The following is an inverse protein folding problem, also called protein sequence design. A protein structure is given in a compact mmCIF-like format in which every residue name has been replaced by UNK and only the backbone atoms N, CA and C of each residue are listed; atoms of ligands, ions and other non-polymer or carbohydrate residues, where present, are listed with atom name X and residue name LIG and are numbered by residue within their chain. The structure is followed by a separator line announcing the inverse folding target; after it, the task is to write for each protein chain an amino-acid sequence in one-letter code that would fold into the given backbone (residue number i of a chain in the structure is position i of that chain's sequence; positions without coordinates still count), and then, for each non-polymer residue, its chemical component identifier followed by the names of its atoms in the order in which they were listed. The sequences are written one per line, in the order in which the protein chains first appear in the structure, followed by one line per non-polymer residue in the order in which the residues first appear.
data_IF_538305240649
#
_entry.id   IF_538305240649
#
_cell.length_a   1.000
_cell.length_b   1.000
_cell.length_c   1.000
_cell.angle_alpha   90.00
_cell.angle_beta   90.00
_cell.angle_gamma   90.00
#
_symmetry.space_group_name_H-M   'P 1'
#
loop_
_entity.id
_entity.type
_entity.pdbx_description
1 polymer ?
#
# COMPACT_ATOMS: atom_id res chain seq x y z
N UNK A 1 3.56 27.19 -33.27
CA UNK A 1 3.31 25.97 -33.82
C UNK A 1 3.50 25.28 -32.47
N UNK A 2 2.33 24.70 -32.23
CA UNK A 2 1.91 24.08 -30.95
C UNK A 2 2.47 22.77 -30.75
N UNK A 3 3.73 22.69 -29.63
CA UNK A 3 3.76 21.44 -29.48
C UNK A 3 2.59 20.24 -29.13
N UNK A 4 2.06 19.07 -29.55
CA UNK A 4 0.97 18.37 -29.17
C UNK A 4 1.36 17.70 -27.59
N UNK A 5 0.30 18.36 -26.77
CA UNK A 5 -0.14 18.17 -25.24
C UNK A 5 -0.23 16.48 -24.96
N UNK A 6 -0.09 15.34 -26.58
CA UNK A 6 -0.89 14.39 -26.23
C UNK A 6 0.50 13.41 -26.33
N UNK A 7 1.26 13.39 -26.34
CA UNK A 7 2.88 11.82 -25.98
C UNK A 7 3.50 11.98 -24.97
N UNK A 8 2.40 12.08 -23.49
CA UNK A 8 2.78 11.60 -22.20
C UNK A 8 2.00 9.96 -22.42
N UNK A 9 2.84 8.76 -22.30
CA UNK A 9 2.35 8.22 -21.95
C UNK A 9 1.45 7.54 -21.52
N UNK A 10 -0.05 6.93 -21.66
CA UNK A 10 -1.06 6.31 -21.42
C UNK A 10 -1.10 5.86 -19.73
N UNK A 11 -2.16 6.41 -19.04
CA UNK A 11 -1.56 5.89 -17.88
C UNK A 11 -1.72 4.69 -17.23
N UNK A 12 -2.10 3.27 -18.02
CA UNK A 12 -2.05 1.83 -17.73
C UNK A 12 -0.70 1.42 -17.93
N UNK A 13 0.33 1.94 -18.38
CA UNK A 13 1.68 0.84 -18.63
C UNK A 13 2.97 1.30 -17.79
N UNK A 14 2.98 1.94 -17.24
CA UNK A 14 4.09 2.50 -16.56
C UNK A 14 4.33 3.03 -14.99
N UNK A 15 3.66 2.25 -14.05
CA UNK A 15 4.01 2.44 -12.64
C UNK A 15 5.10 2.33 -12.16
N UNK A 16 6.54 2.98 -12.21
CA UNK A 16 7.59 2.67 -11.92
C UNK A 16 7.66 2.83 -10.20
N UNK A 17 8.59 2.48 -9.79
CA UNK A 17 8.95 2.67 -8.67
C UNK A 17 10.57 2.14 -8.07
N UNK A 18 11.11 3.80 -7.54
CA UNK A 18 12.94 2.87 -6.94
C UNK A 18 12.79 3.35 -5.67
N UNK A 19 13.66 2.57 -4.88
CA UNK A 19 14.26 2.74 -3.31
C UNK A 19 15.73 3.01 -3.27
N UNK A 20 16.14 3.63 -2.17
CA UNK A 20 17.54 4.32 -1.97
C UNK A 20 17.48 3.78 -0.47
N UNK A 21 18.94 3.73 0.13
CA UNK A 21 19.20 3.99 1.39
C UNK A 21 20.33 4.04 1.41
N UNK A 22 20.34 4.56 2.78
CA UNK A 22 22.33 5.16 3.31
C UNK A 22 23.01 6.15 2.25
N UNK A 23 22.35 7.01 0.98
CA UNK A 23 22.83 7.81 0.73
C UNK A 23 22.51 9.14 0.64
N UNK A 24 23.03 10.17 -0.73
CA UNK A 24 22.07 11.64 -0.57
C UNK A 24 21.20 11.52 -1.65
N UNK A 25 20.73 12.31 -1.88
CA UNK A 25 19.51 12.82 -2.57
C UNK A 25 19.56 14.02 -3.03
N UNK A 26 20.09 14.58 -4.60
CA UNK A 26 20.29 16.11 -4.76
C UNK A 26 19.94 16.39 -6.16
N UNK A 27 19.51 17.89 -6.28
CA UNK A 27 19.48 17.51 -7.98
C UNK A 27 20.99 18.05 -8.61
N UNK A 28 20.66 17.39 -9.58
CA UNK A 28 21.63 17.47 -11.25
C UNK A 28 21.42 18.24 -11.84
N UNK A 29 21.56 19.13 -12.39
CA UNK A 29 21.42 19.57 -13.56
C UNK A 29 19.59 19.69 -13.60
N UNK A 30 19.42 19.34 -14.55
CA UNK A 30 17.74 19.53 -14.68
C UNK A 30 16.94 17.93 -14.24
N UNK A 31 17.72 17.12 -13.44
CA UNK A 31 17.30 16.25 -13.08
C UNK A 31 17.68 16.06 -11.43
N UNK A 32 17.54 14.79 -10.81
CA UNK A 32 17.68 14.76 -9.55
C UNK A 32 18.89 13.03 -10.27
N UNK A 33 19.72 13.28 -9.19
CA UNK A 33 20.50 11.79 -8.43
C UNK A 33 20.90 11.72 -7.39
N UNK A 34 21.00 9.95 -7.09
CA UNK A 34 21.32 9.37 -5.81
C UNK A 34 23.27 9.20 -5.79
N UNK A 35 23.22 9.76 -4.49
CA UNK A 35 24.61 9.68 -4.46
C UNK A 35 25.32 8.52 -3.51
N UNK A 36 25.78 7.92 -3.45
CA UNK A 36 26.39 6.78 -2.55
C UNK A 36 27.80 6.54 -2.68
N UNK A 37 28.53 6.81 -1.45
CA UNK A 37 30.15 5.88 -2.11
C UNK A 37 30.42 6.71 -2.64
N UNK A 38 31.61 6.70 -3.96
CA UNK A 38 31.55 7.36 -5.22
C UNK A 38 30.54 7.16 -6.55
N UNK A 39 29.77 6.28 -6.30
CA UNK A 39 28.76 6.07 -7.37
C UNK A 39 27.78 7.34 -7.28
N UNK A 40 27.30 7.63 -8.59
CA UNK A 40 26.31 8.45 -8.86
C UNK A 40 25.37 7.63 -9.85
N UNK A 41 24.02 7.83 -9.30
CA UNK A 41 22.82 6.79 -10.04
C UNK A 41 21.67 8.50 -10.27
N UNK A 42 21.39 8.23 -11.93
CA UNK A 42 20.43 9.19 -11.82
C UNK A 42 19.43 8.49 -11.94
N UNK A 43 18.12 9.88 -11.49
CA UNK A 43 16.67 9.18 -11.08
C UNK A 43 16.08 10.01 -12.16
N UNK A 44 15.03 9.08 -12.98
CA UNK A 44 14.38 9.19 -14.26
C UNK A 44 12.89 9.66 -13.58
N UNK A 45 13.04 11.07 -12.88
CA UNK A 45 12.08 11.45 -12.17
C UNK A 45 11.08 11.61 -12.90
N UNK A 46 10.94 12.11 -14.50
CA UNK A 46 9.58 11.71 -15.31
C UNK A 46 8.60 11.07 -15.64
N UNK A 47 9.55 9.72 -15.45
CA UNK A 47 8.85 8.25 -15.73
C UNK A 47 8.25 7.70 -14.25
N UNK A 48 9.06 8.01 -13.38
CA UNK A 48 8.91 7.90 -11.91
C UNK A 48 7.44 7.75 -10.80
N UNK A 49 7.21 7.06 -11.03
CA UNK A 49 5.30 7.17 -9.98
C UNK A 49 6.12 7.33 -8.47
N UNK A 50 6.74 7.11 -7.88
CA UNK A 50 7.21 6.79 -6.33
C UNK A 50 8.39 6.26 -6.11
N UNK A 51 9.01 7.26 -4.95
CA UNK A 51 10.53 7.02 -4.81
C UNK A 51 10.62 6.80 -3.00
N UNK A 52 10.87 5.24 -2.42
CA UNK A 52 10.79 5.63 -1.50
C UNK A 52 12.34 5.68 -1.18
N UNK A 53 12.48 6.37 -0.11
CA UNK A 53 13.55 6.59 0.84
C UNK A 53 13.70 6.03 2.18
N UNK A 54 14.32 5.00 2.43
CA UNK A 54 14.84 4.30 3.15
C UNK A 54 15.54 4.63 4.53
N UNK A 55 16.33 3.74 5.32
CA UNK A 55 17.25 4.84 6.45
C UNK A 55 18.37 5.19 5.91
N UNK A 56 18.91 5.55 6.91
CA UNK A 56 20.28 6.85 6.24
C UNK A 56 20.36 7.61 5.02
N UNK A 57 19.03 7.66 4.12
CA UNK A 57 18.60 8.10 2.86
C UNK A 57 18.80 9.76 3.71
N UNK A 58 19.54 11.18 3.05
CA UNK A 58 19.08 12.28 2.95
C UNK A 58 18.66 13.04 1.59
N UNK A 59 18.12 13.91 1.62
CA UNK A 59 17.53 14.21 0.69
C UNK A 59 17.47 16.13 0.79
N UNK A 60 17.86 17.14 -0.89
CA UNK A 60 18.00 18.06 -0.76
C UNK A 60 16.22 19.12 -1.11
N UNK A 61 16.61 19.69 -0.38
CA UNK A 61 14.78 20.71 -1.15
C UNK A 61 14.92 20.71 -2.47
N UNK A 62 15.96 21.12 -3.16
CA UNK A 62 15.84 21.12 -4.57
C UNK A 62 15.83 19.75 -5.32
N UNK A 63 16.06 19.18 -5.00
CA UNK A 63 15.63 16.99 -4.89
C UNK A 63 14.32 17.30 -4.92
N UNK A 64 13.66 17.77 -3.58
CA UNK A 64 12.52 17.72 -3.53
C UNK A 64 11.53 18.08 -4.38
N UNK A 65 11.54 19.71 -4.49
CA UNK A 65 10.79 20.59 -5.44
C UNK A 65 10.90 19.69 -6.83
N UNK A 66 12.11 19.14 -7.24
CA UNK A 66 12.42 18.72 -8.79
C UNK A 66 11.63 17.04 -8.78
N UNK A 67 11.49 16.95 -7.47
CA UNK A 67 10.67 15.43 -7.87
C UNK A 67 9.25 15.51 -8.16
N UNK A 68 8.56 16.60 -7.00
CA UNK A 68 7.25 17.18 -7.12
C UNK A 68 6.74 17.88 -8.18
N UNK A 69 7.90 18.71 -8.73
CA UNK A 69 7.71 18.87 -10.11
C UNK A 69 7.51 17.78 -11.56
N UNK A 70 8.15 16.67 -11.13
CA UNK A 70 7.81 15.83 -11.97
C UNK A 70 6.54 14.87 -11.71
N UNK A 71 5.97 14.71 -10.16
CA UNK A 71 4.97 14.03 -9.86
C UNK A 71 5.61 12.86 -9.33
N UNK A 72 6.37 12.24 -8.71
CA UNK A 72 6.51 11.66 -8.04
C UNK A 72 6.62 11.69 -6.96
N UNK A 73 5.88 10.63 -6.39
CA UNK A 73 5.83 10.68 -4.73
C UNK A 73 6.99 10.55 -4.34
N UNK A 74 6.70 10.71 -2.82
CA UNK A 74 7.80 10.51 -2.18
C UNK A 74 7.89 9.69 -0.79
N UNK A 75 7.57 8.59 -0.65
CA UNK A 75 7.23 8.16 0.90
C UNK A 75 8.99 7.79 1.86
N UNK A 76 8.72 8.25 3.06
CA UNK A 76 9.82 7.48 4.06
C UNK A 76 9.41 6.62 4.70
N UNK A 77 10.60 5.27 4.30
CA UNK A 77 10.06 4.25 4.87
C UNK A 77 11.50 3.53 5.11
N UNK A 78 11.11 2.23 5.89
CA UNK A 78 12.48 1.13 6.76
C UNK A 78 12.89 0.92 5.61
N UNK A 79 13.90 -0.56 6.57
CA UNK A 79 14.89 -1.23 5.22
C UNK A 79 14.06 -1.72 4.39
N UNK A 80 14.03 -1.52 2.75
CA UNK A 80 13.48 -2.11 1.98
C UNK A 80 11.99 -1.59 1.87
N UNK A 81 11.73 -0.53 1.91
CA UNK A 81 10.43 -0.30 1.90
C UNK A 81 9.07 -1.12 3.29
N UNK A 82 9.72 -1.71 4.14
CA UNK A 82 8.16 -2.47 4.42
C UNK A 82 7.62 -1.77 5.75
N UNK A 83 8.21 -0.60 6.33
CA UNK A 83 7.49 0.03 7.05
C UNK A 83 7.23 1.12 6.32
N UNK A 84 6.44 1.92 6.37
CA UNK A 84 6.00 3.59 5.92
C UNK A 84 6.20 4.12 6.95
N UNK A 85 7.03 5.40 7.40
CA UNK A 85 6.86 6.77 8.36
C UNK A 85 6.10 7.52 7.73
N UNK A 86 6.45 8.70 6.69
CA UNK A 86 6.10 9.53 6.55
C UNK A 86 5.91 9.21 4.57
N UNK A 87 5.16 10.27 4.07
CA UNK A 87 5.04 10.59 3.17
C UNK A 87 4.49 11.71 2.14
N UNK A 88 5.20 12.53 1.01
CA UNK A 88 4.45 13.76 0.87
C UNK A 88 2.99 13.62 0.32
N UNK A 89 2.60 14.46 -0.31
CA UNK A 89 0.93 14.92 -0.37
C UNK A 89 0.83 14.43 -1.76
N UNK A 90 1.83 15.04 -2.63
CA UNK A 90 1.36 15.24 -4.43
C UNK A 90 2.56 13.47 -5.00
N UNK A 91 1.18 12.72 -5.83
CA UNK A 91 2.10 11.80 -6.38
C UNK A 91 1.08 11.54 -8.00
N UNK A 92 -0.08 12.57 -7.76
CA UNK A 92 -0.97 12.70 -9.04
C UNK A 92 -1.56 14.19 -9.36
N UNK A 93 -2.09 14.89 -10.19
CA UNK A 93 -2.84 15.71 -10.69
C UNK A 93 -4.09 15.65 -10.43
N UNK A 94 -4.60 14.16 -10.68
CA UNK A 94 -6.28 13.66 -10.97
C UNK A 94 -6.47 13.10 -9.63
N UNK A 95 -7.32 14.25 -9.14
CA UNK A 95 -8.46 13.82 -7.66
C UNK A 95 -9.31 12.69 -7.89
N UNK A 96 -9.36 12.51 -9.26
CA UNK A 96 -10.39 11.40 -9.62
C UNK A 96 -10.69 9.96 -9.13
N UNK A 97 -9.61 9.35 -8.33
CA UNK A 97 -9.73 8.20 -7.59
C UNK A 97 -10.17 8.59 -5.98
N UNK A 98 -9.68 9.59 -5.69
CA UNK A 98 -10.40 10.58 -4.50
C UNK A 98 -11.26 10.31 -4.17
N UNK A 99 -12.20 11.58 -5.22
CA UNK A 99 -13.34 11.30 -5.37
C UNK A 99 -14.39 10.40 -5.68
N UNK A 100 -13.87 9.24 -6.49
CA UNK A 100 -14.62 8.08 -6.68
C UNK A 100 -14.58 7.18 -5.29
N UNK A 101 -13.33 7.23 -4.81
CA UNK A 101 -13.12 6.72 -3.00
C UNK A 101 -14.35 6.93 -2.10
N UNK A 102 -14.54 8.59 -2.65
CA UNK A 102 -15.40 9.00 -1.40
C UNK A 102 -16.95 8.97 -1.76
N UNK A 103 -17.15 9.17 -3.44
CA UNK A 103 -18.49 8.93 -3.62
C UNK A 103 -19.03 7.26 -3.41
N UNK A 104 -18.16 6.37 -3.84
CA UNK A 104 -17.88 4.78 -3.44
C UNK A 104 -18.68 4.56 -1.68
N UNK A 105 -17.78 5.32 -0.96
CA UNK A 105 -18.17 5.38 0.10
C UNK A 105 -19.17 6.05 0.97
N UNK A 106 -19.63 7.53 0.58
CA UNK A 106 -20.91 8.13 0.87
C UNK A 106 -22.01 7.42 0.56
N UNK A 107 -22.36 6.68 -0.25
CA UNK A 107 -23.57 5.92 -0.79
C UNK A 107 -23.86 4.80 -0.07
N UNK A 108 -24.98 4.09 0.61
CA UNK A 108 -24.44 3.13 1.53
C UNK A 108 -24.40 1.53 0.60
N UNK A 109 -25.06 1.73 -0.56
CA UNK A 109 -24.94 0.82 -1.45
C UNK A 109 -24.07 -0.02 -2.47
N UNK A 110 -23.35 1.44 -3.25
CA UNK A 110 -22.07 1.08 -3.58
C UNK A 110 -20.83 1.04 -2.38
N UNK A 111 -20.99 1.28 -1.46
CA UNK A 111 -20.01 0.87 -0.16
C UNK A 111 -20.33 -0.47 -0.14
N UNK A 112 -21.80 -0.94 -0.15
CA UNK A 112 -21.63 -2.74 0.53
C UNK A 112 -21.57 -3.31 -0.91
N UNK A 113 -21.45 -2.99 -1.83
CA UNK A 113 -20.91 -3.22 -3.17
C UNK A 113 -19.06 -4.12 -3.58
N UNK A 114 -18.92 -2.83 -2.78
CA UNK A 114 -17.42 -2.54 -2.66
C UNK A 114 -16.71 -3.81 -1.48
N UNK A 115 -17.11 -3.87 0.05
CA UNK A 115 -16.95 -5.00 0.51
C UNK A 115 -17.39 -6.19 0.39
N UNK A 116 -18.41 -6.47 -0.28
CA UNK A 116 -18.29 -7.75 -0.93
C UNK A 116 -16.94 -7.82 -1.94
N UNK A 117 -16.96 -7.36 -2.85
CA UNK A 117 -15.75 -7.54 -3.96
C UNK A 117 -14.73 -7.60 -3.16
N UNK A 118 -14.49 -6.83 -2.11
CA UNK A 118 -13.12 -6.94 -1.19
C UNK A 118 -13.03 -8.17 -1.06
N UNK A 119 -14.39 -8.73 -0.21
CA UNK A 119 -14.30 -9.76 0.39
C UNK A 119 -14.07 -11.22 -0.47
N UNK A 120 -14.84 -11.23 -2.14
CA UNK A 120 -14.69 -12.49 -2.65
C UNK A 120 -13.21 -11.96 -3.07
N UNK A 121 -12.56 -11.12 -3.85
CA UNK A 121 -11.26 -11.28 -3.92
C UNK A 121 -10.23 -11.85 -2.71
N UNK A 122 -10.82 -11.55 -1.94
CA UNK A 122 -10.24 -12.51 -0.68
C UNK A 122 -9.73 -13.60 -0.72
N UNK A 123 -11.58 -14.46 -0.70
CA UNK A 123 -11.58 -15.43 -0.61
C UNK A 123 -11.93 -16.67 -1.61
N UNK A 124 -12.19 -16.15 -2.95
CA UNK A 124 -12.54 -16.58 -4.54
C UNK A 124 -13.85 -17.17 -4.82
N UNK A 125 -14.58 -16.62 -3.60
CA UNK A 125 -15.97 -16.82 -3.41
C UNK A 125 -16.58 -16.09 -3.96
N UNK A 126 -18.26 -16.55 -4.34
CA UNK A 126 -19.03 -15.75 -4.61
C UNK A 126 -20.22 -15.78 -3.54
N UNK A 127 -20.17 -14.04 -2.74
CA UNK A 127 -20.75 -13.35 -1.51
C UNK A 127 -22.59 -13.49 -1.96
N UNK A 128 -22.99 -13.97 -0.94
CA UNK A 128 -24.80 -13.82 -1.21
C UNK A 128 -24.90 -12.51 -1.21
N UNK A 129 -25.67 -12.05 -1.62
CA UNK A 129 -26.47 -10.19 -1.97
C UNK A 129 -26.86 -10.19 -0.74
N UNK A 130 -27.32 -11.49 0.18
CA UNK A 130 -28.34 -10.68 1.28
C UNK A 130 -27.23 -10.62 2.61
N UNK A 131 -26.25 -10.63 2.14
CA UNK A 131 -25.54 -10.75 3.41
C UNK A 131 -25.04 -8.96 3.75
N UNK A 132 -25.31 -8.73 5.11
CA UNK A 132 -25.00 -7.67 5.80
C UNK A 132 -22.79 -7.41 6.04
N UNK A 133 -22.61 -5.81 6.16
CA UNK A 133 -21.19 -5.91 6.17
C UNK A 133 -20.99 -6.10 7.74
N UNK A 134 -21.98 -6.09 8.52
CA UNK A 134 -21.63 -6.93 9.98
C UNK A 134 -21.19 -8.44 9.58
N UNK A 135 -22.44 -9.21 8.83
CA UNK A 135 -22.31 -11.03 8.57
C UNK A 135 -20.98 -10.83 7.87
N UNK A 136 -20.45 -10.39 6.64
CA UNK A 136 -19.42 -10.67 6.03
C UNK A 136 -18.25 -10.70 7.00
N UNK A 137 -17.81 -9.09 8.20
CA UNK A 137 -16.78 -9.38 9.17
C UNK A 137 -16.96 -10.48 10.06
N UNK A 138 -18.19 -11.07 10.32
CA UNK A 138 -18.17 -12.19 11.44
C UNK A 138 -17.49 -13.42 10.31
N UNK A 139 -17.91 -13.80 9.26
CA UNK A 139 -17.37 -14.33 8.67
C UNK A 139 -16.16 -14.50 8.14
N UNK A 140 -15.97 -13.09 8.14
CA UNK A 140 -14.12 -13.36 8.00
C UNK A 140 -13.24 -13.40 8.97
N UNK A 141 -13.93 -12.65 10.47
CA UNK A 141 -12.79 -13.07 11.80
C UNK A 141 -13.01 -15.02 11.58
N UNK A 142 -13.83 -15.33 11.19
CA UNK A 142 -14.09 -17.11 11.36
C UNK A 142 -12.94 -17.47 10.65
N UNK A 143 -12.87 -17.36 9.25
CA UNK A 143 -11.75 -17.37 8.77
C UNK A 143 -10.35 -17.13 8.93
N UNK A 144 -10.17 -15.86 9.46
CA UNK A 144 -9.03 -15.13 9.66
C UNK A 144 -8.43 -16.20 10.94
N UNK A 145 -9.16 -16.73 11.74
CA UNK A 145 -8.88 -17.61 13.36
C UNK A 145 -8.66 -18.86 12.73
N UNK A 146 -9.11 -19.43 11.65
CA UNK A 146 -9.12 -20.55 10.83
C UNK A 146 -7.47 -20.71 10.70
N UNK A 147 -7.08 -19.62 9.50
CA UNK A 147 -6.29 -19.53 8.76
C UNK A 147 -4.39 -19.72 10.03
N UNK A 148 -5.11 -18.29 11.39
CA UNK A 148 -4.00 -18.91 12.53
C UNK A 148 -4.03 -20.21 13.40
N UNK A 149 -5.05 -21.22 13.07
CA UNK A 149 -5.24 -22.60 13.82
C UNK A 149 -4.12 -23.65 12.59
N UNK A 150 -4.73 -23.28 11.64
CA UNK A 150 -3.95 -23.85 10.26
C UNK A 150 -2.47 -23.65 10.50
N UNK A 151 -1.97 -22.49 10.18
CA UNK A 151 -0.56 -22.26 10.10
C UNK A 151 0.07 -22.75 11.72
N UNK A 152 -0.48 -22.51 12.98
CA UNK A 152 -0.13 -23.31 14.05
C UNK A 152 -0.06 -24.67 13.92
N UNK A 153 -0.72 -25.55 13.14
CA UNK A 153 -0.93 -26.74 12.94
C UNK A 153 0.49 -27.10 12.00
N UNK A 154 0.55 -26.46 11.00
CA UNK A 154 1.28 -26.53 10.22
C UNK A 154 3.10 -26.30 10.78
N UNK A 155 3.47 -25.50 11.47
CA UNK A 155 4.17 -24.72 12.23
C UNK A 155 4.73 -25.43 13.47
N UNK A 156 3.73 -26.49 13.67
CA UNK A 156 4.17 -26.57 15.63
C UNK A 156 3.81 -26.04 16.27
N UNK A 157 3.35 -24.59 16.50
CA UNK A 157 3.70 -23.90 17.31
C UNK A 157 2.13 -23.63 18.14
N UNK A 158 2.48 -23.60 19.20
CA UNK A 158 1.14 -23.53 20.55
C UNK A 158 0.27 -21.66 20.08
N UNK A 159 -0.55 -21.78 19.52
CA UNK A 159 -1.09 -20.61 19.42
C UNK A 159 -2.29 -20.70 20.49
N UNK A 160 -2.30 -19.49 21.34
CA UNK A 160 -3.27 -19.07 22.47
C UNK A 160 -4.09 -17.73 21.93
N UNK A 161 -3.97 -17.05 20.52
CA UNK A 161 -4.48 -15.96 20.05
C UNK A 161 -3.84 -14.75 19.81
N UNK A 162 -4.35 -14.10 19.17
CA UNK A 162 -4.00 -12.58 18.39
C UNK A 162 -3.97 -11.46 19.90
N UNK A 163 -3.00 -11.39 20.21
CA UNK A 163 -2.50 -10.23 21.36
C UNK A 163 -1.96 -9.19 20.51
N UNK A 164 -2.66 -7.58 20.37
CA UNK A 164 -2.29 -6.77 19.46
C UNK A 164 -1.62 -5.49 20.71
N UNK A 165 -1.98 -5.92 22.38
CA UNK A 165 -1.38 -5.34 23.15
C UNK A 165 0.06 -4.91 23.15
N UNK A 166 1.39 -4.13 23.09
CA UNK A 166 2.66 -4.74 22.95
C UNK A 166 3.12 -4.16 24.15
N UNK A 167 1.96 -3.76 24.69
CA UNK A 167 2.45 -3.19 26.59
C UNK A 167 2.60 -4.56 27.50
N UNK A 168 1.91 -5.44 26.80
CA UNK A 168 1.39 -6.44 27.56
C UNK A 168 2.48 -8.16 26.59
N UNK A 169 3.53 -7.95 25.49
CA UNK A 169 4.20 -8.88 25.30
C UNK A 169 5.63 -9.19 25.96
N UNK A 170 5.41 -9.93 26.95
CA UNK A 170 6.43 -10.27 27.53
C UNK A 170 7.80 -10.70 26.48
N UNK A 171 9.35 -11.30 26.70
CA UNK A 171 10.24 -12.01 26.24
C UNK A 171 9.72 -13.28 25.58
N UNK A 172 8.58 -13.71 25.85
CA UNK A 172 7.93 -15.33 25.72
C UNK A 172 6.94 -15.27 24.30
N UNK A 173 6.26 -14.21 23.79
CA UNK A 173 5.57 -13.99 22.83
C UNK A 173 5.86 -13.49 21.51
N UNK A 174 6.87 -14.58 20.49
CA UNK A 174 7.82 -14.52 19.51
C UNK A 174 6.36 -14.61 18.08
N UNK A 175 5.35 -15.41 18.37
CA UNK A 175 4.29 -15.47 17.48
C UNK A 175 3.63 -14.13 17.17
N UNK A 176 3.42 -13.48 18.36
CA UNK A 176 2.32 -11.42 18.18
C UNK A 176 3.38 -11.10 17.91
N UNK A 177 4.70 -11.30 18.46
CA UNK A 177 6.05 -10.02 17.51
C UNK A 177 5.95 -10.37 16.44
N UNK A 178 5.97 -11.69 15.69
CA UNK A 178 6.09 -11.95 14.31
C UNK A 178 5.24 -11.44 13.24
N UNK A 179 4.24 -11.56 13.66
CA UNK A 179 2.73 -11.14 13.17
C UNK A 179 2.54 -9.61 12.74
N UNK A 180 2.62 -8.67 14.31
CA UNK A 180 3.02 -7.64 14.28
C UNK A 180 3.94 -6.98 13.23
N UNK A 181 5.27 -7.30 13.24
CA UNK A 181 6.05 -6.88 12.02
C UNK A 181 5.61 -7.48 10.72
N UNK A 182 4.97 -8.76 10.58
CA UNK A 182 4.91 -9.21 9.14
C UNK A 182 3.68 -8.12 8.58
N UNK A 183 2.47 -7.91 9.73
CA UNK A 183 1.36 -6.85 9.11
C UNK A 183 1.95 -5.51 8.68
N UNK A 184 2.92 -4.98 10.25
CA UNK A 184 3.34 -3.49 9.91
C UNK A 184 3.71 -3.49 8.41
N UNK A 185 4.84 -4.46 7.97
CA UNK A 185 5.59 -4.73 6.25
C UNK A 185 4.54 -4.36 5.58
N UNK A 186 3.52 -4.99 5.50
CA UNK A 186 2.21 -5.09 4.33
C UNK A 186 1.53 -3.69 4.34
N UNK A 187 1.07 -3.18 5.37
CA UNK A 187 0.37 -2.18 6.34
C UNK A 187 1.43 -0.94 5.13
N UNK A 188 2.73 -0.82 5.26
CA UNK A 188 3.40 0.17 4.75
C UNK A 188 3.76 0.12 3.26
N UNK A 189 3.33 -1.14 2.74
CA UNK A 189 3.41 -1.44 1.19
C UNK A 189 2.06 -0.78 0.63
N UNK A 190 0.74 -1.22 1.48
CA UNK A 190 -0.27 -0.84 0.79
C UNK A 190 -0.71 0.75 1.60
N UNK A 191 -0.47 1.57 2.03
CA UNK A 191 -0.38 2.72 2.27
C UNK A 191 0.74 3.64 0.91
N UNK A 192 1.92 3.49 0.66
CA UNK A 192 2.36 3.79 -0.22
C UNK A 192 1.62 3.67 -1.76
N UNK A 193 1.20 2.27 -1.64
CA UNK A 193 0.21 2.00 -3.19
C UNK A 193 -0.90 2.61 -2.90
N UNK A 194 -1.79 2.61 -1.93
CA UNK A 194 -2.81 3.90 -1.96
C UNK A 194 -2.60 5.41 -2.24
N UNK A 195 -1.49 5.59 -2.27
CA UNK A 195 -0.97 7.33 -2.17
C UNK A 195 -0.47 7.52 -3.51
N UNK A 196 -0.48 6.79 -4.31
CA UNK A 196 0.89 6.70 -5.41
C UNK A 196 -0.52 6.36 -6.74
N UNK A 197 -1.44 6.08 -5.98
CA UNK A 197 -2.99 5.88 -7.18
C UNK A 197 -3.86 7.45 -6.93
N UNK A 198 -3.39 8.15 -5.91
CA UNK A 198 -3.98 8.98 -5.01
C UNK A 198 -5.42 9.08 -4.48
N UNK A 199 -5.60 7.84 -4.05
CA UNK A 199 -6.83 7.61 -2.80
C UNK A 199 -5.91 7.90 -1.43
N UNK A 200 -7.09 8.11 -0.83
CA UNK A 200 -6.79 8.17 0.63
C UNK A 200 -6.52 7.12 1.48
N UNK A 201 -5.91 6.77 2.32
CA UNK A 201 -5.31 6.10 3.58
C UNK A 201 -6.43 5.82 4.59
N UNK A 202 -7.48 7.05 4.67
CA UNK A 202 -8.80 7.17 5.61
C UNK A 202 -9.88 7.15 5.42
N UNK A 203 -9.88 6.35 4.23
CA UNK A 203 -11.73 5.99 3.96
C UNK A 203 -11.37 4.72 3.09
N UNK A 204 -11.93 3.97 4.65
CA UNK A 204 -12.13 2.69 4.20
C UNK A 204 -13.32 2.06 4.23
N UNK A 205 -14.00 1.05 3.97
CA UNK A 205 -15.26 0.67 3.50
C UNK A 205 -15.68 -0.51 4.26
N UNK A 206 -14.39 -1.36 5.03
CA UNK A 206 -14.68 -2.24 6.01
C UNK A 206 -14.31 -1.76 7.06
N UNK A 207 -12.93 -1.52 7.38
CA UNK A 207 -12.61 -0.65 8.65
C UNK A 207 -13.06 0.52 7.97
N UNK A 208 -13.78 1.44 9.53
CA UNK A 208 -13.60 2.82 9.50
C UNK A 208 -13.37 3.23 10.88
N UNK A 209 -12.81 5.00 10.70
CA UNK A 209 -12.58 5.77 11.88
C UNK A 209 -11.28 5.83 12.21
N UNK A 210 -10.35 5.38 11.31
CA UNK A 210 -8.57 5.16 11.41
C UNK A 210 -8.05 6.11 10.24
N UNK A 211 -7.09 6.76 10.21
CA UNK A 211 -6.47 7.59 9.60
C UNK A 211 -5.85 6.24 8.57
N UNK A 212 -5.92 4.79 8.43
CA UNK A 212 -5.11 3.92 7.82
C UNK A 212 -6.20 2.75 7.73
N UNK A 213 -7.47 3.61 7.43
CA UNK A 213 -8.96 2.34 7.51
C UNK A 213 -8.70 1.32 6.00
N UNK A 214 -8.41 2.31 4.73
CA UNK A 214 -8.42 1.79 3.78
C UNK A 214 -7.29 0.86 3.40
N UNK A 215 -5.78 1.23 4.30
CA UNK A 215 -4.92 -0.02 4.23
C UNK A 215 -5.24 -1.32 5.13
N UNK A 216 -6.11 -1.48 6.17
CA UNK A 216 -6.28 -2.37 6.34
C UNK A 216 -7.21 -3.27 6.00
N UNK A 217 -8.23 -2.63 4.76
CA UNK A 217 -8.60 -3.32 3.59
C UNK A 217 -8.74 -4.15 2.72
N UNK A 218 -7.46 -3.09 2.24
CA UNK A 218 -6.31 -4.05 1.06
C UNK A 218 -5.25 -4.84 1.72
N UNK A 219 -4.74 -4.46 3.06
CA UNK A 219 -3.85 -5.67 3.69
C UNK A 219 -4.47 -6.95 3.79
N UNK A 220 -5.48 -7.23 4.45
CA UNK A 220 -6.48 -8.44 4.42
C UNK A 220 -6.08 -8.88 3.43
N UNK A 221 -6.52 -8.94 1.77
CA UNK A 221 -6.21 -9.27 0.63
C UNK A 221 -5.25 -10.64 0.81
N UNK A 222 -3.99 -10.19 1.52
CA UNK A 222 -2.89 -10.44 1.45
C UNK A 222 -2.13 -11.45 2.49
N UNK A 223 -3.08 -11.55 3.42
CA UNK A 223 -2.23 -11.26 5.06
C UNK A 223 -2.36 -12.70 5.29
N UNK A 224 -3.49 -13.66 4.91
CA UNK A 224 -3.62 -14.72 4.98
C UNK A 224 -2.43 -15.89 3.64
N UNK A 225 -2.47 -15.32 2.89
CA UNK A 225 -1.16 -15.78 1.66
C UNK A 225 0.40 -15.43 2.27
N UNK A 226 0.41 -13.94 2.49
CA UNK A 226 1.93 -13.41 3.12
C UNK A 226 2.24 -13.53 4.75
N UNK A 227 1.67 -13.20 4.76
CA UNK A 227 2.44 -12.44 6.27
C UNK A 227 2.02 -13.35 7.11
N UNK A 228 0.75 -14.09 7.87
CA UNK A 228 0.30 -15.10 8.62
C UNK A 228 1.58 -16.25 8.09
N UNK A 229 1.56 -16.82 7.09
CA UNK A 229 2.53 -18.01 6.93
C UNK A 229 4.44 -17.51 7.15
N UNK A 230 4.34 -16.31 6.82
CA UNK A 230 5.84 -15.73 7.15
C UNK A 230 5.86 -15.54 8.44
N UNK A 231 4.93 -15.14 9.57
CA UNK A 231 4.79 -15.10 10.51
C UNK A 231 5.74 -16.29 11.65
N UNK A 232 4.42 -17.23 11.51
CA UNK A 232 4.66 -18.67 11.93
C UNK A 232 5.83 -19.46 11.53
N UNK A 233 6.47 -19.34 10.97
CA UNK A 233 7.30 -19.97 10.04
C UNK A 233 9.03 -19.19 10.89
N UNK A 234 8.61 -18.29 10.63
CA UNK A 234 10.25 -17.28 11.33
C UNK A 234 10.25 -17.45 13.03
N UNK A 235 8.85 -17.27 13.49
CA UNK A 235 8.43 -17.68 15.27
C UNK A 235 9.47 -18.71 15.38
N UNK A 236 9.30 -19.66 14.88
CA UNK A 236 9.67 -21.03 15.56
C UNK A 236 11.73 -20.55 16.06
N UNK A 237 12.24 -19.69 14.77
CA UNK A 237 13.42 -19.40 14.79
C UNK A 237 14.06 -18.61 16.15
N UNK A 238 15.36 -18.67 16.08
CA UNK A 238 16.31 -18.10 17.43
C UNK A 238 15.80 -16.44 17.56
N UNK A 239 16.70 -15.64 18.67
CA UNK A 239 16.43 -14.13 18.99
C UNK A 239 16.16 -13.54 17.64
N UNK A 240 15.86 -12.05 17.37
CA UNK A 240 15.47 -11.14 16.77
C UNK A 240 14.31 -11.17 15.84
N UNK A 241 13.29 -11.98 16.18
CA UNK A 241 12.32 -12.19 15.40
C UNK A 241 12.01 -11.41 14.63
N UNK A 242 11.51 -9.54 15.03
CA UNK A 242 10.68 -9.54 14.42
C UNK A 242 12.06 -8.76 13.27
N UNK A 243 13.07 -8.52 13.05
CA UNK A 243 14.08 -8.12 12.33
C UNK A 243 13.71 -9.26 10.81
N UNK A 244 14.15 -10.42 11.59
CA UNK A 244 14.14 -11.64 10.84
C UNK A 244 12.86 -11.43 10.02
N UNK A 245 11.53 -11.56 10.43
CA UNK A 245 10.19 -11.67 10.16
C UNK A 245 10.48 -10.51 8.62
N UNK A 246 10.99 -9.17 9.42
CA UNK A 246 11.12 -7.95 7.91
C UNK A 246 11.87 -7.91 6.92
N UNK A 247 12.76 -8.57 7.36
CA UNK A 247 14.05 -9.27 5.68
C UNK A 247 12.97 -10.23 5.15
N UNK A 248 12.70 -11.44 5.83
CA UNK A 248 10.98 -12.49 5.08
C UNK A 248 10.45 -12.02 4.38
N UNK A 249 9.04 -10.69 4.57
CA UNK A 249 8.53 -9.63 4.31
C UNK A 249 9.19 -9.32 3.26
N UNK A 250 9.97 -8.70 3.09
CA UNK A 250 10.80 -7.91 2.01
C UNK A 250 10.70 -9.16 0.95
N UNK A 251 11.69 -9.87 1.05
CA UNK A 251 12.30 -10.94 -0.16
C UNK A 251 11.12 -11.77 -0.73
N UNK A 252 10.44 -11.97 0.59
CA UNK A 252 8.76 -12.37 -0.42
C UNK A 252 7.79 -11.49 -1.03
N UNK A 253 7.70 -10.33 -0.58
CA UNK A 253 7.02 -8.94 -0.95
C UNK A 253 7.27 -8.94 -2.42
N UNK A 254 9.34 -8.39 -2.71
CA UNK A 254 9.93 -8.11 -3.54
C UNK A 254 9.58 -9.82 -4.98
N UNK A 255 9.70 -11.02 -4.75
CA UNK A 255 9.69 -12.27 -5.44
C UNK A 255 8.64 -12.09 -5.68
N UNK A 256 7.19 -11.98 -5.10
CA UNK A 256 5.59 -11.78 -5.57
C UNK A 256 5.42 -10.56 -6.71
N UNK A 257 5.97 -9.40 -6.83
CA UNK A 257 6.26 -8.58 -7.08
C UNK A 257 4.49 -7.38 -6.33
N UNK A 258 4.43 -7.63 -5.14
CA UNK A 258 3.31 -7.72 -4.51
C UNK A 258 2.73 -5.62 -4.98
N UNK A 259 3.72 -5.05 -4.86
CA UNK A 259 3.32 -3.88 -5.43
C UNK A 259 2.40 -3.38 -6.48
N UNK A 260 2.78 -4.48 -7.70
CA UNK A 260 2.61 -4.59 -8.64
C UNK A 260 1.02 -5.25 -9.15
N UNK A 261 0.84 -5.81 -8.03
CA UNK A 261 -0.59 -6.73 -7.71
C UNK A 261 -1.76 -5.74 -7.13
N UNK A 262 -0.86 -4.73 -5.57
CA UNK A 262 -2.10 -4.15 -4.82
C UNK A 262 -2.48 -3.10 -5.66
N UNK A 263 -1.91 -2.20 -6.79
CA UNK A 263 -2.47 -1.35 -7.94
C UNK A 263 -3.73 -1.65 -8.33
N UNK A 264 -3.18 -2.47 -9.27
CA UNK A 264 -4.90 -3.33 -10.11
C UNK A 264 -5.61 -3.23 -9.14
N UNK A 265 -5.37 -4.21 -7.76
CA UNK A 265 -6.36 -4.55 -6.74
C UNK A 265 -7.31 -3.34 -6.54
N UNK A 266 -6.57 -1.98 -6.15
CA UNK A 266 -7.46 -0.78 -5.86
C UNK A 266 -8.01 -0.82 -7.32
N UNK A 267 -7.75 -0.20 -8.61
CA UNK A 267 -8.54 -0.04 -9.33
C UNK A 267 -9.43 -0.83 -9.62
N UNK A 268 -9.60 -2.60 -9.29
CA UNK A 268 -10.58 -3.32 -9.64
C UNK A 268 -11.38 -3.11 -7.82
N UNK A 269 -11.34 -2.79 -6.75
CA UNK A 269 -12.01 -2.32 -6.12
C UNK A 269 -13.06 -0.92 -6.26
N UNK A 270 -12.33 -0.10 -6.86
CA UNK A 270 -13.20 1.37 -7.08
C UNK A 270 -13.97 1.39 -8.08
N UNK A 271 -13.24 0.49 -9.09
CA UNK A 271 -14.54 0.55 -10.65
C UNK A 271 -14.83 -0.57 -11.07
N UNK A 272 -14.05 -1.99 -10.30
CA UNK A 272 -14.70 -3.09 -11.07
C UNK A 272 -14.72 -3.28 -12.51
N UNK A 273 -15.50 -4.21 -13.06
CA UNK A 273 -15.69 -4.14 -14.61
C UNK A 273 -15.66 -2.63 -15.40
N UNK A 274 -16.36 -1.54 -14.67
CA UNK A 274 -16.17 -0.57 -15.49
C UNK A 274 -14.79 -0.27 -15.96
N UNK A 275 -14.63 -0.27 -17.08
CA UNK A 275 -13.60 0.53 -17.86
C UNK A 275 -13.03 1.82 -17.50
N UNK A 276 -11.91 2.34 -17.15
CA UNK A 276 -11.24 3.34 -16.49
C UNK A 276 -11.72 4.66 -17.73
N UNK A 277 -12.24 3.83 -18.82
CA UNK A 277 -12.97 5.26 -19.48
C UNK A 277 -14.33 5.50 -19.91
N UNK A 278 -15.08 4.79 -18.75
CA UNK A 278 -16.72 5.45 -18.54
C UNK A 278 -16.70 6.85 -17.99
N UNK A 279 -16.36 7.71 -18.54
CA UNK A 279 -15.91 9.00 -18.24
C UNK A 279 -17.31 9.62 -17.15
N UNK A 280 -17.08 9.91 -16.26
CA UNK A 280 -18.04 10.50 -15.49
C UNK A 280 -17.64 12.28 -15.73
N UNK A 281 -18.44 12.93 -16.74
CA UNK A 281 -17.97 13.83 -17.19
C UNK A 281 -17.81 15.17 -16.07
N UNK A 282 -17.74 15.06 -15.14
CA UNK A 282 -17.36 16.10 -13.84
C UNK A 282 -16.35 15.66 -12.81
N UNK A 283 -15.08 14.88 -13.33
CA UNK A 283 -13.95 14.71 -12.33
C UNK A 283 -12.62 14.95 -13.39
N UNK A 284 -12.50 15.06 -14.35
CA UNK A 284 -11.53 16.43 -14.68
C UNK A 284 -12.01 17.87 -14.21
N UNK A 285 -11.13 18.10 -13.21
CA UNK A 285 -10.56 19.34 -12.83
C UNK A 285 -10.74 20.78 -13.78
N UNK A 286 -12.01 21.22 -13.74
CA UNK A 286 -11.59 22.48 -14.70
C UNK A 286 -11.36 23.68 -13.70
N UNK A 287 -9.97 24.23 -14.21
CA UNK A 287 -9.54 24.97 -13.87
C UNK A 287 -10.34 26.36 -13.68
N UNK A 288 -11.23 26.90 -13.15
CA UNK A 288 -11.77 28.17 -12.82
C UNK A 288 -11.04 29.11 -12.62
N UNK A 289 -9.97 29.35 -13.66
CA UNK A 289 -9.17 30.73 -13.26
C UNK A 289 -10.05 31.98 -13.49
N UNK A 290 -10.12 31.98 -11.94
CA UNK A 290 -10.60 33.78 -11.87
C UNK A 290 -9.62 34.85 -12.15
N UNK A 291 -9.66 35.32 -12.95
CA UNK A 291 -9.25 36.46 -13.36
C UNK A 291 -9.64 37.25 -12.42
N UNK A 292 -8.63 38.11 -11.31
CA UNK A 292 -8.06 39.57 -10.71
C UNK A 292 -7.83 39.95 -11.73
#
# INVERSE_FOLDING_TARGET
MNRDLQELPRFDENWSYLYFEKGHIEQDMQTVAYFYKDKKVPIPAETLSLLMLGPGTTITHAAIKRLTDARCLLCWVGDEGVRMYSAGTQGTYSSRNLLRQAQLYSDPEERLRVVRKLYEMRFDEVVDERYSIEQLRGKEGARVRAAYKAAAEEYEIEWTGRNYDQSEWGISDPINKALSAANSCLYGLCHAAILAVGCSAGIGFIHTGKQLSFVYDLADLYKTELTIPIAFRIAQGPASVESRVRMECRDVFKERKLLKRIIPDIMEVLYGNRRAGESDAGSEGRDVAVNY
#
